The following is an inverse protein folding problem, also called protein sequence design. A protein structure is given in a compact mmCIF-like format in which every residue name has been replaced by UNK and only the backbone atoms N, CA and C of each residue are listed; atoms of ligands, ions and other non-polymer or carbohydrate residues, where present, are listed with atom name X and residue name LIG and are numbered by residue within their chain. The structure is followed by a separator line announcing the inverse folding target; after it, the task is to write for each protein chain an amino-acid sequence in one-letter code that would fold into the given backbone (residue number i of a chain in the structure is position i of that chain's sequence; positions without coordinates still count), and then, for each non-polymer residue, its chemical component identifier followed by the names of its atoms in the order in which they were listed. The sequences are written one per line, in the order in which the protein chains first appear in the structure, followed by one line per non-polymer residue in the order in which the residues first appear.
data_IF_816650514740
#
_entry.id   IF_816650514740
#
_cell.length_a   1.000
_cell.length_b   1.000
_cell.length_c   1.000
_cell.angle_alpha   90.00
_cell.angle_beta   90.00
_cell.angle_gamma   90.00
#
_symmetry.space_group_name_H-M   'P 1'
#
loop_
_entity.id
_entity.type
_entity.pdbx_description
1 polymer ?
2 non-polymer ?
3 non-polymer ?
4 non-polymer ?
5 non-polymer ?
6 water ?
#
# COMPACT_ATOMS: atom_id res chain seq x y z
N UNK A 1 -14.37 -11.82 1.59
CA UNK A 1 -15.00 -11.19 0.39
C UNK A 1 -14.11 -10.11 -0.20
N UNK A 2 -14.71 -9.25 -1.02
CA UNK A 2 -13.98 -8.20 -1.78
C UNK A 2 -13.27 -7.21 -0.85
N UNK A 3 -13.92 -6.77 0.22
CA UNK A 3 -13.27 -5.84 1.16
C UNK A 3 -12.08 -6.44 1.88
N UNK A 4 -12.20 -7.71 2.34
CA UNK A 4 -11.02 -8.36 2.92
C UNK A 4 -9.91 -8.56 1.88
N UNK A 5 -10.25 -8.89 0.62
CA UNK A 5 -9.20 -9.03 -0.37
C UNK A 5 -8.38 -7.73 -0.58
N UNK A 6 -9.05 -6.58 -0.54
CA UNK A 6 -8.33 -5.28 -0.63
C UNK A 6 -7.32 -5.19 0.55
N UNK A 7 -7.71 -5.60 1.78
CA UNK A 7 -6.80 -5.60 2.95
C UNK A 7 -5.67 -6.60 2.80
N UNK A 8 -5.95 -7.80 2.26
CA UNK A 8 -4.88 -8.80 2.01
C UNK A 8 -3.84 -8.24 1.02
N UNK A 9 -4.32 -7.71 -0.11
CA UNK A 9 -3.44 -7.14 -1.13
C UNK A 9 -2.62 -5.95 -0.57
N UNK A 10 -3.30 -5.03 0.10
CA UNK A 10 -2.61 -3.85 0.68
C UNK A 10 -1.54 -4.23 1.69
N UNK A 11 -1.75 -5.29 2.48
CA UNK A 11 -0.79 -5.60 3.54
C UNK A 11 0.57 -5.94 2.99
N UNK A 12 0.62 -6.52 1.77
CA UNK A 12 1.91 -6.81 1.07
C UNK A 12 1.86 -6.33 -0.39
N UNK A 13 1.53 -5.05 -0.58
CA UNK A 13 1.20 -4.55 -1.91
C UNK A 13 2.35 -4.70 -2.91
N UNK A 14 3.59 -4.47 -2.50
CA UNK A 14 4.71 -4.54 -3.42
C UNK A 14 4.80 -5.94 -4.06
N UNK A 15 4.68 -6.97 -3.21
CA UNK A 15 4.85 -8.35 -3.67
C UNK A 15 3.69 -8.78 -4.58
N UNK A 16 2.44 -8.55 -4.14
CA UNK A 16 1.31 -8.91 -5.00
C UNK A 16 1.29 -8.13 -6.32
N UNK A 17 1.63 -6.83 -6.29
CA UNK A 17 1.61 -6.04 -7.53
C UNK A 17 2.60 -6.60 -8.55
N UNK A 18 3.84 -6.88 -8.10
CA UNK A 18 4.85 -7.47 -9.01
C UNK A 18 4.42 -8.84 -9.57
N UNK A 19 3.90 -9.71 -8.70
CA UNK A 19 3.59 -11.05 -9.15
C UNK A 19 2.38 -11.04 -10.13
N UNK A 20 1.37 -10.20 -9.89
CA UNK A 20 0.22 -10.15 -10.82
C UNK A 20 0.63 -9.49 -12.14
N UNK A 21 1.42 -8.40 -12.09
CA UNK A 21 1.86 -7.74 -13.35
C UNK A 21 2.73 -8.69 -14.20
N UNK A 22 3.62 -9.45 -13.55
CA UNK A 22 4.45 -10.45 -14.29
C UNK A 22 3.54 -11.53 -14.93
N UNK A 23 2.53 -11.98 -14.19
CA UNK A 23 1.59 -12.97 -14.74
C UNK A 23 0.90 -12.43 -16.01
N UNK A 24 0.47 -11.15 -15.97
CA UNK A 24 -0.09 -10.46 -17.14
C UNK A 24 0.87 -10.38 -18.33
N UNK A 25 2.09 -9.92 -18.07
CA UNK A 25 3.08 -9.79 -19.16
C UNK A 25 3.44 -11.12 -19.80
N UNK A 26 3.54 -12.18 -18.97
CA UNK A 26 3.87 -13.50 -19.49
C UNK A 26 2.69 -14.17 -20.24
N UNK A 27 1.43 -13.90 -19.83
CA UNK A 27 0.26 -14.42 -20.53
C UNK A 27 -0.01 -13.75 -21.88
N UNK A 28 0.31 -12.46 -21.98
CA UNK A 28 0.06 -11.66 -23.17
C UNK A 28 1.33 -10.97 -23.60
N UNK A 29 2.23 -11.72 -24.29
CA UNK A 29 3.52 -11.10 -24.64
C UNK A 29 3.43 -9.84 -25.54
N UNK A 30 2.41 -9.73 -26.41
CA UNK A 30 2.25 -8.55 -27.28
C UNK A 30 2.00 -7.29 -26.44
N UNK A 31 1.51 -7.44 -25.19
CA UNK A 31 1.26 -6.29 -24.31
C UNK A 31 2.56 -5.60 -23.83
N UNK A 32 3.71 -6.29 -23.89
CA UNK A 32 4.99 -5.69 -23.43
C UNK A 32 5.49 -4.47 -24.25
N UNK A 33 4.96 -4.24 -25.44
CA UNK A 33 5.28 -3.07 -26.29
C UNK A 33 4.82 -1.72 -25.73
N UNK A 34 3.88 -1.78 -24.79
CA UNK A 34 3.53 -0.62 -23.99
C UNK A 34 4.60 -0.27 -22.98
N UNK A 35 5.61 -1.16 -22.79
CA UNK A 35 6.68 -1.05 -21.78
C UNK A 35 8.08 -1.42 -22.35
N UNK A 36 8.62 -0.52 -23.18
CA UNK A 36 9.87 -0.79 -23.92
C UNK A 36 11.11 -1.02 -23.02
N UNK A 37 11.12 -0.46 -21.81
CA UNK A 37 12.21 -0.65 -20.86
C UNK A 37 12.21 -2.07 -20.23
N UNK A 38 11.12 -2.83 -20.42
CA UNK A 38 10.97 -4.18 -19.86
C UNK A 38 11.23 -5.32 -20.86
N UNK A 39 11.33 -4.98 -22.13
CA UNK A 39 11.55 -5.96 -23.19
C UNK A 39 12.94 -6.67 -23.05
N UNK A 40 12.98 -7.99 -23.28
CA UNK A 40 14.24 -8.78 -23.36
C UNK A 40 14.84 -9.12 -21.98
N UNK A 41 13.98 -9.13 -20.98
CA UNK A 41 14.38 -9.32 -19.57
C UNK A 41 13.52 -10.38 -18.87
N UNK A 42 14.20 -11.25 -18.13
CA UNK A 42 13.52 -12.24 -17.31
C UNK A 42 12.77 -11.58 -16.14
N UNK A 43 11.94 -12.37 -15.46
CA UNK A 43 11.22 -11.88 -14.32
C UNK A 43 12.20 -11.32 -13.23
N UNK A 44 13.26 -12.07 -12.93
CA UNK A 44 14.20 -11.65 -11.89
C UNK A 44 15.01 -10.39 -12.30
N UNK A 45 15.35 -10.27 -13.57
CA UNK A 45 15.96 -9.04 -14.06
C UNK A 45 15.02 -7.82 -13.89
N UNK A 46 13.74 -8.00 -14.23
CA UNK A 46 12.75 -6.93 -14.01
C UNK A 46 12.66 -6.48 -12.55
N UNK A 47 12.59 -7.44 -11.64
CA UNK A 47 12.52 -7.12 -10.21
C UNK A 47 13.76 -6.37 -9.67
N UNK A 48 14.90 -6.42 -10.40
CA UNK A 48 16.11 -5.68 -10.00
C UNK A 48 16.16 -4.19 -10.47
N UNK A 49 15.18 -3.76 -11.25
CA UNK A 49 15.09 -2.40 -11.77
C UNK A 49 14.24 -1.54 -10.80
N UNK A 50 14.80 -0.43 -10.31
CA UNK A 50 14.09 0.41 -9.31
C UNK A 50 12.69 0.81 -9.77
N UNK A 51 12.57 1.29 -11.01
CA UNK A 51 11.27 1.77 -11.47
C UNK A 51 10.26 0.65 -11.71
N UNK A 52 10.71 -0.61 -11.96
CA UNK A 52 9.72 -1.73 -12.13
C UNK A 52 8.90 -1.89 -10.82
N UNK A 53 9.56 -2.04 -9.68
CA UNK A 53 8.82 -2.20 -8.41
C UNK A 53 8.03 -0.95 -8.04
N UNK A 54 8.67 0.23 -8.19
CA UNK A 54 8.03 1.49 -7.80
C UNK A 54 6.76 1.76 -8.63
N UNK A 55 6.90 1.73 -9.94
CA UNK A 55 5.74 2.03 -10.81
C UNK A 55 4.66 0.92 -10.71
N UNK A 56 5.05 -0.35 -10.63
CA UNK A 56 4.05 -1.40 -10.49
C UNK A 56 3.24 -1.28 -9.17
N UNK A 57 3.91 -0.95 -8.07
CA UNK A 57 3.18 -0.72 -6.85
C UNK A 57 2.24 0.46 -6.98
N UNK A 58 2.69 1.55 -7.64
CA UNK A 58 1.84 2.74 -7.77
C UNK A 58 0.56 2.46 -8.62
N UNK A 59 0.69 1.65 -9.66
CA UNK A 59 -0.46 1.17 -10.43
C UNK A 59 -1.48 0.45 -9.52
N UNK A 60 -0.98 -0.51 -8.73
CA UNK A 60 -1.88 -1.31 -7.87
C UNK A 60 -2.44 -0.51 -6.69
N UNK A 61 -1.69 0.50 -6.20
CA UNK A 61 -2.25 1.40 -5.19
C UNK A 61 -3.51 2.14 -5.76
N UNK A 62 -3.40 2.69 -6.97
CA UNK A 62 -4.57 3.34 -7.55
C UNK A 62 -5.70 2.32 -7.80
N UNK A 63 -5.36 1.11 -8.25
CA UNK A 63 -6.40 0.05 -8.44
C UNK A 63 -7.14 -0.21 -7.12
N UNK A 64 -6.41 -0.29 -6.01
CA UNK A 64 -7.05 -0.54 -4.71
C UNK A 64 -7.93 0.65 -4.24
N UNK A 65 -7.53 1.88 -4.57
CA UNK A 65 -8.37 3.07 -4.26
C UNK A 65 -9.68 2.99 -5.02
N UNK A 66 -9.61 2.67 -6.31
CA UNK A 66 -10.81 2.55 -7.14
C UNK A 66 -11.70 1.40 -6.63
N UNK A 67 -11.06 0.25 -6.29
CA UNK A 67 -11.83 -0.89 -5.75
C UNK A 67 -12.54 -0.53 -4.46
N UNK A 68 -11.86 0.17 -3.55
CA UNK A 68 -12.46 0.48 -2.26
C UNK A 68 -13.59 1.52 -2.36
N UNK A 69 -13.52 2.41 -3.36
CA UNK A 69 -14.60 3.40 -3.62
C UNK A 69 -15.79 2.81 -4.43
N UNK A 70 -15.66 1.62 -4.99
CA UNK A 70 -16.74 0.97 -5.75
C UNK A 70 -17.92 0.61 -4.84
N UNK A 71 -19.11 0.50 -5.44
CA UNK A 71 -20.34 -0.01 -4.80
C UNK A 71 -20.71 -1.33 -5.48
N UNK A 72 -20.81 -2.44 -4.71
CA UNK A 72 -21.15 -3.74 -5.33
C UNK A 72 -20.27 -4.03 -6.57
N UNK A 73 -18.97 -3.76 -6.45
CA UNK A 73 -17.97 -4.03 -7.52
C UNK A 73 -18.20 -3.20 -8.81
N UNK A 74 -18.94 -2.07 -8.69
CA UNK A 74 -19.15 -1.10 -9.80
C UNK A 74 -18.35 0.16 -9.48
N UNK A 75 -17.28 0.46 -10.25
CA UNK A 75 -16.48 1.67 -9.97
C UNK A 75 -17.22 2.96 -10.22
N UNK A 76 -16.79 4.00 -9.52
CA UNK A 76 -17.28 5.35 -9.79
C UNK A 76 -16.97 5.81 -11.22
N UNK A 77 -17.91 6.50 -11.86
CA UNK A 77 -17.66 7.10 -13.18
C UNK A 77 -16.47 8.09 -13.14
N UNK A 78 -16.36 8.85 -12.04
CA UNK A 78 -15.23 9.80 -11.90
C UNK A 78 -13.86 9.10 -11.87
N UNK A 79 -13.77 7.93 -11.23
CA UNK A 79 -12.53 7.15 -11.25
C UNK A 79 -12.22 6.60 -12.64
N UNK A 80 -13.22 6.08 -13.35
CA UNK A 80 -13.01 5.67 -14.75
C UNK A 80 -12.48 6.84 -15.60
N UNK A 81 -13.09 8.02 -15.43
CA UNK A 81 -12.63 9.21 -16.17
C UNK A 81 -11.17 9.56 -15.90
N UNK A 82 -10.73 9.47 -14.64
CA UNK A 82 -9.32 9.71 -14.32
C UNK A 82 -8.42 8.77 -15.12
N UNK A 83 -8.75 7.48 -15.17
CA UNK A 83 -7.95 6.50 -15.92
C UNK A 83 -7.94 6.80 -17.43
N UNK A 84 -9.06 7.25 -17.99
CA UNK A 84 -9.11 7.61 -19.44
C UNK A 84 -8.21 8.81 -19.75
N UNK A 85 -8.24 9.82 -18.87
CA UNK A 85 -7.60 11.10 -19.15
C UNK A 85 -6.11 11.14 -18.80
N UNK A 86 -5.58 10.17 -18.06
CA UNK A 86 -4.16 10.16 -17.72
C UNK A 86 -3.28 10.17 -18.98
N UNK A 87 -2.31 11.09 -19.05
CA UNK A 87 -1.43 11.20 -20.23
C UNK A 87 -0.71 9.86 -20.49
N UNK A 88 -0.38 9.12 -19.43
CA UNK A 88 0.30 7.81 -19.61
C UNK A 88 -0.55 6.72 -20.29
N UNK A 89 -1.85 6.94 -20.32
CA UNK A 89 -2.85 6.03 -20.95
C UNK A 89 -3.34 6.46 -22.33
N UNK A 90 -2.65 7.42 -22.97
CA UNK A 90 -3.12 8.00 -24.23
C UNK A 90 -3.22 6.99 -25.38
N UNK A 91 -2.40 5.94 -25.35
CA UNK A 91 -2.44 4.97 -26.45
C UNK A 91 -3.39 3.80 -26.32
N UNK A 92 -4.16 3.75 -25.23
CA UNK A 92 -4.78 2.49 -24.78
C UNK A 92 -6.23 2.34 -25.21
N UNK A 93 -6.68 1.07 -25.21
CA UNK A 93 -8.08 0.75 -25.45
C UNK A 93 -8.58 -0.14 -24.31
N UNK A 94 -9.90 -0.38 -24.26
CA UNK A 94 -10.41 -1.14 -23.11
C UNK A 94 -9.87 -2.59 -23.09
N UNK A 95 -9.49 -3.13 -24.25
CA UNK A 95 -8.91 -4.46 -24.33
C UNK A 95 -7.65 -4.66 -23.51
N UNK A 96 -6.84 -3.61 -23.36
CA UNK A 96 -5.66 -3.69 -22.49
C UNK A 96 -6.03 -4.01 -21.02
N UNK A 97 -7.08 -3.32 -20.56
CA UNK A 97 -7.59 -3.49 -19.21
C UNK A 97 -8.33 -4.84 -19.03
N UNK A 98 -9.07 -5.25 -20.05
CA UNK A 98 -9.75 -6.56 -20.03
C UNK A 98 -8.73 -7.68 -19.77
N UNK A 99 -7.62 -7.63 -20.49
CA UNK A 99 -6.56 -8.66 -20.38
C UNK A 99 -5.87 -8.65 -19.02
N UNK A 100 -5.62 -7.46 -18.50
CA UNK A 100 -5.04 -7.34 -17.16
C UNK A 100 -5.91 -8.08 -16.13
N UNK A 101 -7.23 -7.82 -16.19
CA UNK A 101 -8.15 -8.46 -15.21
C UNK A 101 -8.34 -9.96 -15.44
N UNK A 102 -8.29 -10.44 -16.69
CA UNK A 102 -8.27 -11.90 -16.92
C UNK A 102 -7.06 -12.52 -16.19
N UNK A 103 -5.89 -11.89 -16.33
CA UNK A 103 -4.66 -12.42 -15.69
C UNK A 103 -4.76 -12.35 -14.15
N UNK A 104 -5.31 -11.25 -13.61
CA UNK A 104 -5.46 -11.08 -12.16
C UNK A 104 -6.38 -12.18 -11.55
N UNK A 105 -7.52 -12.42 -12.17
CA UNK A 105 -8.46 -13.48 -11.70
C UNK A 105 -7.82 -14.88 -11.80
N UNK A 106 -7.10 -15.15 -12.88
CA UNK A 106 -6.40 -16.44 -13.03
C UNK A 106 -5.36 -16.61 -11.89
N UNK A 107 -4.61 -15.55 -11.60
CA UNK A 107 -3.64 -15.59 -10.50
C UNK A 107 -4.31 -15.91 -9.16
N UNK A 108 -5.44 -15.22 -8.88
CA UNK A 108 -6.18 -15.48 -7.61
C UNK A 108 -6.67 -16.92 -7.53
N UNK A 109 -7.22 -17.47 -8.60
CA UNK A 109 -7.73 -18.85 -8.58
C UNK A 109 -6.62 -19.89 -8.39
N UNK A 110 -5.42 -19.61 -8.92
CA UNK A 110 -4.26 -20.55 -8.79
C UNK A 110 -3.50 -20.39 -7.45
N UNK A 111 -3.78 -19.36 -6.64
CA UNK A 111 -2.82 -19.05 -5.55
C UNK A 111 -3.01 -19.89 -4.28
N UNK A 112 -4.14 -20.57 -4.07
CA UNK A 112 -4.30 -21.43 -2.86
C UNK A 112 -4.71 -20.67 -1.59
N UNK A 113 -5.27 -19.49 -1.85
CA UNK A 113 -5.78 -18.61 -0.82
C UNK A 113 -7.21 -18.22 -1.14
N UNK A 114 -7.94 -17.79 -0.12
CA UNK A 114 -9.38 -17.61 -0.23
C UNK A 114 -9.84 -16.28 -0.82
N UNK A 115 -9.23 -15.82 -1.91
CA UNK A 115 -9.70 -14.64 -2.61
C UNK A 115 -11.14 -14.85 -3.12
N UNK A 116 -11.91 -13.79 -3.20
CA UNK A 116 -13.27 -13.83 -3.78
C UNK A 116 -13.12 -13.57 -5.29
N UNK A 117 -12.67 -14.60 -6.03
CA UNK A 117 -12.34 -14.44 -7.44
C UNK A 117 -13.53 -13.95 -8.27
N UNK A 118 -14.74 -14.41 -7.97
CA UNK A 118 -15.92 -13.99 -8.72
C UNK A 118 -16.15 -12.46 -8.60
N UNK A 119 -15.91 -11.90 -7.43
CA UNK A 119 -16.09 -10.43 -7.27
C UNK A 119 -15.04 -9.64 -8.09
N UNK A 120 -13.79 -10.13 -8.13
CA UNK A 120 -12.76 -9.46 -8.94
C UNK A 120 -13.10 -9.57 -10.45
N UNK A 121 -13.67 -10.71 -10.90
CA UNK A 121 -14.11 -10.88 -12.30
C UNK A 121 -15.18 -9.83 -12.63
N UNK A 122 -16.19 -9.68 -11.76
CA UNK A 122 -17.22 -8.63 -11.92
C UNK A 122 -16.61 -7.24 -11.96
N UNK A 123 -15.73 -6.94 -11.00
CA UNK A 123 -15.07 -5.64 -10.96
C UNK A 123 -14.37 -5.32 -12.28
N UNK A 124 -13.57 -6.28 -12.80
CA UNK A 124 -12.90 -6.04 -14.08
C UNK A 124 -13.86 -5.75 -15.22
N UNK A 125 -14.94 -6.55 -15.31
CA UNK A 125 -15.94 -6.32 -16.38
C UNK A 125 -16.64 -4.94 -16.24
N UNK A 126 -16.97 -4.58 -15.00
CA UNK A 126 -17.63 -3.28 -14.76
C UNK A 126 -16.66 -2.10 -14.95
N UNK A 127 -15.35 -2.32 -14.70
CA UNK A 127 -14.38 -1.27 -14.99
C UNK A 127 -14.25 -1.06 -16.50
N UNK A 128 -14.18 -2.15 -17.28
CA UNK A 128 -14.14 -2.03 -18.76
C UNK A 128 -15.37 -1.23 -19.28
N UNK A 129 -16.57 -1.57 -18.80
CA UNK A 129 -17.79 -0.85 -19.20
C UNK A 129 -17.71 0.62 -18.81
N UNK A 130 -17.24 0.91 -17.61
CA UNK A 130 -17.10 2.32 -17.16
C UNK A 130 -16.07 3.10 -17.98
N UNK A 131 -14.96 2.45 -18.35
CA UNK A 131 -13.94 3.10 -19.20
C UNK A 131 -14.55 3.50 -20.55
N UNK A 132 -15.34 2.62 -21.15
CA UNK A 132 -16.04 2.92 -22.42
C UNK A 132 -17.00 4.13 -22.23
N UNK A 133 -17.78 4.10 -21.16
CA UNK A 133 -18.72 5.21 -20.89
C UNK A 133 -18.02 6.57 -20.67
N UNK A 134 -16.81 6.51 -20.12
CA UNK A 134 -15.97 7.72 -19.87
C UNK A 134 -15.10 8.12 -21.07
N UNK A 135 -15.23 7.41 -22.19
CA UNK A 135 -14.63 7.85 -23.45
C UNK A 135 -13.43 7.11 -24.00
N UNK A 136 -13.09 5.94 -23.45
CA UNK A 136 -11.99 5.11 -24.00
C UNK A 136 -12.53 4.26 -25.15
N UNK A 137 -11.76 4.20 -26.26
CA UNK A 137 -12.10 3.33 -27.38
C UNK A 137 -11.85 1.84 -27.11
N UNK B 1 -7.07 17.12 4.51
CA UNK B 1 -7.21 16.59 5.86
C UNK B 1 -6.61 15.20 6.00
N UNK B 2 -6.98 14.52 7.08
CA UNK B 2 -6.46 13.20 7.44
C UNK B 2 -6.70 12.17 6.31
N UNK B 3 -7.93 12.08 5.80
CA UNK B 3 -8.20 11.12 4.72
C UNK B 3 -7.36 11.35 3.45
N UNK B 4 -7.25 12.60 3.02
CA UNK B 4 -6.38 12.91 1.87
C UNK B 4 -4.91 12.59 2.17
N UNK B 5 -4.45 12.84 3.40
CA UNK B 5 -3.05 12.53 3.75
C UNK B 5 -2.76 11.01 3.63
N UNK B 6 -3.72 10.15 4.02
CA UNK B 6 -3.56 8.71 3.81
C UNK B 6 -3.35 8.41 2.31
N UNK B 7 -4.13 9.04 1.46
CA UNK B 7 -3.98 8.86 0.01
C UNK B 7 -2.60 9.36 -0.48
N UNK B 8 -2.16 10.54 0.00
CA UNK B 8 -0.85 11.05 -0.38
C UNK B 8 0.29 10.07 0.01
N UNK B 9 0.28 9.63 1.27
CA UNK B 9 1.31 8.71 1.75
C UNK B 9 1.31 7.39 0.95
N UNK B 10 0.11 6.85 0.71
CA UNK B 10 -0.02 5.59 -0.07
C UNK B 10 0.50 5.73 -1.51
N UNK B 11 0.42 6.93 -2.08
CA UNK B 11 0.92 7.18 -3.45
C UNK B 11 2.43 7.09 -3.65
N UNK B 12 3.19 7.11 -2.57
CA UNK B 12 4.68 6.95 -2.61
C UNK B 12 5.15 6.29 -1.31
N UNK B 13 4.57 5.13 -0.96
CA UNK B 13 4.60 4.68 0.44
C UNK B 13 5.97 4.19 0.85
N UNK B 14 6.68 3.44 0.01
CA UNK B 14 8.03 2.98 0.44
C UNK B 14 8.97 4.14 0.75
N UNK B 15 8.94 5.20 -0.06
CA UNK B 15 9.80 6.36 0.14
C UNK B 15 9.40 7.09 1.42
N UNK B 16 8.11 7.41 1.60
CA UNK B 16 7.69 8.08 2.89
C UNK B 16 7.99 7.21 4.11
N UNK B 17 7.72 5.90 4.00
CA UNK B 17 7.91 4.99 5.15
C UNK B 17 9.40 4.99 5.59
N UNK B 18 10.30 4.82 4.64
CA UNK B 18 11.73 4.84 4.96
C UNK B 18 12.19 6.17 5.51
N UNK B 19 11.74 7.28 4.89
CA UNK B 19 12.18 8.60 5.38
C UNK B 19 11.66 8.91 6.82
N UNK B 20 10.40 8.54 7.12
CA UNK B 20 9.87 8.75 8.47
C UNK B 20 10.57 7.83 9.48
N UNK B 21 10.78 6.54 9.12
CA UNK B 21 11.47 5.65 10.06
C UNK B 21 12.92 6.11 10.32
N UNK B 22 13.62 6.57 9.27
CA UNK B 22 14.98 7.15 9.51
C UNK B 22 14.93 8.37 10.42
N UNK B 23 13.92 9.25 10.21
CA UNK B 23 13.78 10.40 11.10
C UNK B 23 13.63 9.97 12.59
N UNK B 24 12.82 8.92 12.83
CA UNK B 24 12.64 8.37 14.17
C UNK B 24 13.96 7.82 14.75
N UNK B 25 14.64 6.98 13.97
CA UNK B 25 15.90 6.37 14.44
C UNK B 25 16.97 7.45 14.72
N UNK B 26 17.02 8.49 13.90
CA UNK B 26 18.01 9.56 14.07
C UNK B 26 17.65 10.51 15.21
N UNK B 27 16.35 10.74 15.45
CA UNK B 27 15.94 11.58 16.61
C UNK B 27 16.11 10.86 17.96
N UNK B 28 15.92 9.53 17.97
CA UNK B 28 15.96 8.71 19.18
C UNK B 28 16.94 7.55 19.03
N UNK B 29 18.25 7.84 19.05
CA UNK B 29 19.18 6.76 18.75
C UNK B 29 19.10 5.55 19.70
N UNK B 30 18.63 5.72 20.95
CA UNK B 30 18.51 4.58 21.90
C UNK B 30 17.43 3.58 21.45
N UNK B 31 16.50 4.02 20.62
CA UNK B 31 15.48 3.12 20.04
C UNK B 31 16.04 1.97 19.17
N UNK B 32 17.29 2.06 18.73
CA UNK B 32 17.92 0.91 18.03
C UNK B 32 18.16 -0.36 18.88
N UNK B 33 17.94 -0.30 20.19
CA UNK B 33 17.90 -1.51 21.03
C UNK B 33 16.94 -2.56 20.48
N UNK B 34 15.86 -2.12 19.80
CA UNK B 34 14.90 -3.05 19.20
C UNK B 34 15.15 -3.37 17.74
N UNK B 35 16.25 -2.83 17.17
CA UNK B 35 16.62 -2.99 15.76
C UNK B 35 18.15 -3.19 15.64
N UNK B 36 18.64 -4.29 16.21
CA UNK B 36 20.10 -4.52 16.26
C UNK B 36 20.80 -4.65 14.91
N UNK B 37 20.08 -5.04 13.85
CA UNK B 37 20.70 -5.15 12.53
C UNK B 37 20.92 -3.78 11.88
N UNK B 38 20.35 -2.71 12.44
CA UNK B 38 20.44 -1.36 11.84
C UNK B 38 21.52 -0.46 12.48
N UNK B 39 22.24 -0.96 13.45
CA UNK B 39 23.36 -0.28 14.10
C UNK B 39 24.57 -0.17 13.13
N UNK B 40 25.28 0.98 13.20
CA UNK B 40 26.53 1.15 12.48
C UNK B 40 26.40 1.36 10.97
N UNK B 41 25.26 1.93 10.55
CA UNK B 41 24.88 2.07 9.12
C UNK B 41 24.37 3.49 8.87
N UNK B 42 24.89 4.14 7.84
CA UNK B 42 24.31 5.42 7.39
C UNK B 42 22.93 5.20 6.69
N UNK B 43 22.19 6.28 6.48
CA UNK B 43 20.87 6.20 5.86
C UNK B 43 20.94 5.49 4.48
N UNK B 44 21.91 5.88 3.63
CA UNK B 44 22.02 5.25 2.33
C UNK B 44 22.33 3.74 2.42
N UNK B 45 23.15 3.34 3.39
CA UNK B 45 23.40 1.93 3.60
C UNK B 45 22.12 1.18 4.04
N UNK B 46 21.33 1.74 4.96
CA UNK B 46 20.06 1.12 5.37
C UNK B 46 19.10 0.96 4.19
N UNK B 47 19.05 1.94 3.30
CA UNK B 47 18.16 1.87 2.13
C UNK B 47 18.60 0.81 1.10
N UNK B 48 19.80 0.22 1.23
CA UNK B 48 20.19 -0.91 0.37
C UNK B 48 20.21 -2.25 1.14
N UNK B 49 19.60 -2.31 2.33
CA UNK B 49 19.43 -3.54 3.10
C UNK B 49 17.99 -4.07 2.84
N UNK B 50 17.88 -5.30 2.31
CA UNK B 50 16.58 -5.79 1.81
C UNK B 50 15.48 -5.77 2.89
N UNK B 51 15.80 -6.23 4.10
CA UNK B 51 14.79 -6.29 5.18
C UNK B 51 14.40 -4.90 5.65
N UNK B 52 15.33 -3.95 5.67
CA UNK B 52 14.99 -2.57 6.07
C UNK B 52 13.87 -2.04 5.17
N UNK B 53 14.03 -2.14 3.86
CA UNK B 53 13.00 -1.66 2.94
C UNK B 53 11.69 -2.48 2.99
N UNK B 54 11.82 -3.80 2.99
CA UNK B 54 10.64 -4.66 2.93
C UNK B 54 9.81 -4.58 4.24
N UNK B 55 10.49 -4.66 5.39
CA UNK B 55 9.77 -4.60 6.67
C UNK B 55 9.18 -3.20 6.91
N UNK B 56 9.97 -2.13 6.60
CA UNK B 56 9.45 -0.76 6.79
C UNK B 56 8.19 -0.52 5.94
N UNK B 57 8.18 -0.98 4.70
CA UNK B 57 6.98 -0.82 3.87
C UNK B 57 5.79 -1.60 4.49
N UNK B 58 6.02 -2.85 4.94
CA UNK B 58 4.92 -3.62 5.53
C UNK B 58 4.36 -2.98 6.82
N UNK B 59 5.20 -2.39 7.64
CA UNK B 59 4.76 -1.64 8.80
C UNK B 59 3.81 -0.50 8.40
N UNK B 60 4.25 0.32 7.43
CA UNK B 60 3.44 1.45 7.00
C UNK B 60 2.20 1.05 6.19
N UNK B 61 2.24 -0.08 5.45
CA UNK B 61 1.03 -0.61 4.76
C UNK B 61 -0.07 -0.82 5.84
N UNK B 62 0.28 -1.48 6.94
CA UNK B 62 -0.69 -1.76 8.00
C UNK B 62 -1.06 -0.44 8.75
N UNK B 63 -0.07 0.44 9.02
CA UNK B 63 -0.41 1.71 9.65
C UNK B 63 -1.48 2.49 8.88
N UNK B 64 -1.35 2.54 7.54
CA UNK B 64 -2.33 3.26 6.73
C UNK B 64 -3.71 2.62 6.80
N UNK B 65 -3.77 1.28 6.89
CA UNK B 65 -5.08 0.59 7.05
C UNK B 65 -5.72 0.91 8.42
N UNK B 66 -4.90 0.98 9.49
CA UNK B 66 -5.42 1.35 10.82
C UNK B 66 -5.97 2.79 10.79
N UNK B 67 -5.18 3.69 10.18
CA UNK B 67 -5.63 5.10 10.03
C UNK B 67 -6.93 5.17 9.24
N UNK B 68 -7.02 4.41 8.14
CA UNK B 68 -8.23 4.46 7.25
C UNK B 68 -9.48 3.91 7.93
N UNK B 69 -9.30 2.92 8.84
CA UNK B 69 -10.41 2.32 9.58
C UNK B 69 -10.87 3.14 10.80
N UNK B 70 -10.09 4.18 11.15
CA UNK B 70 -10.39 5.02 12.31
C UNK B 70 -11.61 5.93 12.08
N UNK B 71 -12.22 6.40 13.18
CA UNK B 71 -13.29 7.43 13.15
C UNK B 71 -12.75 8.64 13.89
N UNK B 72 -12.72 9.82 13.26
CA UNK B 72 -12.19 11.03 13.93
C UNK B 72 -10.83 10.80 14.59
N UNK B 73 -9.98 10.06 13.85
CA UNK B 73 -8.60 9.78 14.30
C UNK B 73 -8.51 8.85 15.54
N UNK B 74 -9.57 8.11 15.84
CA UNK B 74 -9.64 7.10 16.92
C UNK B 74 -9.66 5.72 16.30
N UNK B 75 -8.61 4.88 16.53
CA UNK B 75 -8.57 3.56 15.88
C UNK B 75 -9.56 2.56 16.47
N UNK B 76 -9.91 1.56 15.67
CA UNK B 76 -10.69 0.39 16.14
C UNK B 76 -10.00 -0.34 17.29
N UNK B 77 -10.79 -0.80 18.27
CA UNK B 77 -10.22 -1.64 19.33
C UNK B 77 -9.61 -2.93 18.76
N UNK B 78 -10.20 -3.51 17.71
CA UNK B 78 -9.63 -4.75 17.14
C UNK B 78 -8.21 -4.50 16.57
N UNK B 79 -7.99 -3.31 15.95
CA UNK B 79 -6.65 -2.99 15.44
C UNK B 79 -5.65 -2.77 16.58
N UNK B 80 -6.07 -2.08 17.66
CA UNK B 80 -5.20 -1.93 18.82
C UNK B 80 -4.80 -3.31 19.42
N UNK B 81 -5.78 -4.19 19.58
CA UNK B 81 -5.49 -5.53 20.13
C UNK B 81 -4.51 -6.30 19.26
N UNK B 82 -4.69 -6.28 17.94
CA UNK B 82 -3.72 -6.91 17.01
C UNK B 82 -2.30 -6.42 17.29
N UNK B 83 -2.15 -5.11 17.41
CA UNK B 83 -0.83 -4.54 17.59
C UNK B 83 -0.21 -4.92 18.98
N UNK B 84 -1.01 -5.05 20.04
CA UNK B 84 -0.51 -5.52 21.34
C UNK B 84 -0.09 -6.99 21.26
N UNK B 85 -0.89 -7.81 20.60
CA UNK B 85 -0.73 -9.29 20.63
C UNK B 85 0.31 -9.86 19.63
N UNK B 86 0.69 -9.11 18.61
CA UNK B 86 1.68 -9.59 17.63
C UNK B 86 2.94 -10.05 18.32
N UNK B 87 3.43 -11.25 17.98
CA UNK B 87 4.67 -11.78 18.58
C UNK B 87 5.87 -10.82 18.38
N UNK B 88 5.94 -10.14 17.22
CA UNK B 88 7.02 -9.21 16.97
C UNK B 88 7.02 -7.97 17.87
N UNK B 89 5.90 -7.72 18.57
CA UNK B 89 5.78 -6.61 19.51
C UNK B 89 5.92 -7.00 20.98
N UNK B 90 6.35 -8.24 21.28
CA UNK B 90 6.48 -8.65 22.68
C UNK B 90 7.53 -7.76 23.34
N UNK B 91 7.31 -7.40 24.56
CA UNK B 91 8.26 -6.43 25.17
C UNK B 91 8.38 -4.96 24.67
N UNK B 92 7.61 -4.50 23.66
CA UNK B 92 7.41 -3.06 23.42
C UNK B 92 6.55 -2.47 24.54
N UNK B 93 6.64 -1.15 24.72
CA UNK B 93 5.76 -0.35 25.60
C UNK B 93 5.18 0.81 24.79
N UNK B 94 4.19 1.48 25.37
CA UNK B 94 3.56 2.57 24.66
C UNK B 94 4.50 3.70 24.30
N UNK B 95 5.57 3.91 25.11
CA UNK B 95 6.55 4.94 24.81
C UNK B 95 7.25 4.78 23.45
N UNK B 96 7.44 3.55 23.01
CA UNK B 96 8.01 3.30 21.67
C UNK B 96 7.12 3.92 20.57
N UNK B 97 5.79 3.71 20.72
CA UNK B 97 4.81 4.26 19.77
C UNK B 97 4.66 5.78 19.88
N UNK B 98 4.68 6.32 21.11
CA UNK B 98 4.63 7.77 21.33
C UNK B 98 5.76 8.45 20.51
N UNK B 99 6.99 7.93 20.64
CA UNK B 99 8.16 8.54 19.99
C UNK B 99 8.10 8.41 18.45
N UNK B 100 7.62 7.27 17.93
CA UNK B 100 7.46 7.15 16.48
C UNK B 100 6.53 8.25 15.95
N UNK B 101 5.38 8.47 16.63
CA UNK B 101 4.45 9.52 16.18
C UNK B 101 4.95 10.95 16.37
N UNK B 102 5.74 11.22 17.42
CA UNK B 102 6.39 12.55 17.51
C UNK B 102 7.28 12.80 16.27
N UNK B 103 8.07 11.81 15.88
CA UNK B 103 8.94 11.95 14.70
C UNK B 103 8.13 12.12 13.42
N UNK B 104 7.05 11.33 13.26
CA UNK B 104 6.19 11.44 12.10
C UNK B 104 5.59 12.85 11.94
N UNK B 105 5.04 13.38 13.04
CA UNK B 105 4.47 14.72 13.01
C UNK B 105 5.54 15.79 12.68
N UNK B 106 6.71 15.68 13.30
CA UNK B 106 7.81 16.63 13.02
C UNK B 106 8.23 16.58 11.52
N UNK B 107 8.29 15.36 10.96
CA UNK B 107 8.60 15.19 9.53
C UNK B 107 7.55 15.91 8.66
N UNK B 108 6.27 15.72 8.98
CA UNK B 108 5.19 16.39 8.21
C UNK B 108 5.29 17.91 8.28
N UNK B 109 5.54 18.44 9.47
CA UNK B 109 5.63 19.93 9.62
C UNK B 109 6.84 20.53 8.84
N UNK B 110 7.94 19.77 8.73
CA UNK B 110 9.15 20.22 8.01
C UNK B 110 9.10 19.98 6.50
N UNK B 111 8.09 19.25 5.98
CA UNK B 111 8.05 18.78 4.60
C UNK B 111 7.76 19.86 3.56
N UNK B 112 7.07 20.93 3.95
CA UNK B 112 6.73 21.97 2.93
C UNK B 112 5.51 21.59 2.10
N UNK B 113 4.81 20.53 2.52
CA UNK B 113 3.57 20.12 1.85
C UNK B 113 2.35 20.72 2.58
N UNK B 114 1.19 20.09 2.45
CA UNK B 114 -0.05 20.53 3.08
C UNK B 114 -0.65 19.43 4.00
N UNK B 115 0.20 18.63 4.65
CA UNK B 115 -0.27 17.60 5.57
C UNK B 115 -1.09 18.24 6.72
N UNK B 116 -2.10 17.53 7.22
CA UNK B 116 -2.86 17.95 8.41
C UNK B 116 -2.15 17.42 9.64
N UNK B 117 -1.04 18.05 10.01
CA UNK B 117 -0.16 17.51 11.05
C UNK B 117 -0.85 17.38 12.42
N UNK B 118 -1.80 18.27 12.72
CA UNK B 118 -2.55 18.15 13.97
C UNK B 118 -3.41 16.88 14.06
N UNK B 119 -4.01 16.47 12.95
CA UNK B 119 -4.78 15.20 12.96
C UNK B 119 -3.85 13.98 13.23
N UNK B 120 -2.63 13.97 12.65
CA UNK B 120 -1.68 12.89 12.90
C UNK B 120 -1.20 12.89 14.37
N UNK B 121 -1.06 14.07 14.96
CA UNK B 121 -0.70 14.16 16.39
C UNK B 121 -1.81 13.52 17.25
N UNK B 122 -3.08 13.85 16.95
CA UNK B 122 -4.19 13.19 17.65
C UNK B 122 -4.27 11.69 17.42
N UNK B 123 -4.07 11.26 16.16
CA UNK B 123 -4.05 9.82 15.88
C UNK B 123 -3.00 9.09 16.72
N UNK B 124 -1.78 9.65 16.81
CA UNK B 124 -0.75 9.01 17.63
C UNK B 124 -1.15 8.93 19.10
N UNK B 125 -1.73 10.00 19.64
CA UNK B 125 -2.15 10.02 21.06
C UNK B 125 -3.28 9.01 21.28
N UNK B 126 -4.24 8.97 20.34
CA UNK B 126 -5.39 8.06 20.48
C UNK B 126 -4.98 6.59 20.28
N UNK B 127 -4.01 6.31 19.41
CA UNK B 127 -3.46 4.96 19.29
C UNK B 127 -2.79 4.53 20.58
N UNK B 128 -1.95 5.38 21.15
CA UNK B 128 -1.32 5.09 22.47
C UNK B 128 -2.39 4.76 23.54
N UNK B 129 -3.44 5.58 23.64
CA UNK B 129 -4.45 5.28 24.67
C UNK B 129 -5.18 3.96 24.36
N UNK B 130 -5.43 3.62 23.09
CA UNK B 130 -6.04 2.33 22.74
C UNK B 130 -5.12 1.14 23.03
N UNK B 131 -3.80 1.29 22.79
CA UNK B 131 -2.84 0.24 23.10
C UNK B 131 -2.82 -0.02 24.62
N UNK B 132 -2.83 1.04 25.45
CA UNK B 132 -2.93 0.87 26.91
C UNK B 132 -4.21 0.12 27.32
N UNK B 133 -5.35 0.51 26.73
CA UNK B 133 -6.62 -0.15 27.07
C UNK B 133 -6.61 -1.62 26.70
N UNK B 134 -5.89 -1.97 25.60
CA UNK B 134 -5.78 -3.35 25.14
C UNK B 134 -4.65 -4.16 25.82
N UNK B 135 -3.95 -3.53 26.78
CA UNK B 135 -3.03 -4.24 27.65
C UNK B 135 -1.54 -4.03 27.46
N UNK B 136 -1.10 -3.08 26.64
CA UNK B 136 0.34 -2.81 26.52
C UNK B 136 0.80 -2.02 27.74
N UNK B 137 1.97 -2.36 28.27
CA UNK B 137 2.54 -1.60 29.39
C UNK B 137 3.17 -0.29 28.92
#
# INVERSE_FOLDING_TARGET
GFKQDIATLRGDLRTYAQDIFLAFLNKYPDEKRNFKNYVGKSDQELKSMAKFGDHTEKVFNLMMEVADRATDCVPLASDASTLVQMKQHSGLTTGNFEKLFVALVEYMRASGQSFDSQSWDRFGKNLVSALSSAGMK
GFKQDIATLRGDLRTYAQDIFLAFLNKYPDEKRNFKNYVGKSDQELKSMAKFGDHTEKVFNLMMEVADRATDCVPLASDASTLVQMKQHSGLTTGNFEKLFVALVEYMRASGQSFDSQSWDRFGKNLVSALSSAGMK
#
